data_IF_780733330539
#
_entry.id   IF_780733330539
#
_cell.length_a   1.000
_cell.length_b   1.000
_cell.length_c   1.000
_cell.angle_alpha   90.00
_cell.angle_beta   90.00
_cell.angle_gamma   90.00
#
_symmetry.space_group_name_H-M   'P 1'
#
loop_
_entity.id
_entity.type
_entity.pdbx_description
1 polymer ?
#
# COMPACT_ATOMS: atom_id res chain seq x y z
N UNK A 1 11.50 14.81 8.73
CA UNK A 1 11.31 13.64 8.74
C UNK A 1 11.25 13.01 10.49
N UNK A 2 10.25 12.16 10.61
CA UNK A 2 10.11 11.66 11.55
C UNK A 2 10.06 10.02 11.42
N UNK A 3 11.94 9.42 11.58
CA UNK A 3 11.62 8.03 10.87
C UNK A 3 10.58 6.88 12.01
N UNK A 4 10.29 7.42 13.56
CA UNK A 4 9.37 7.02 14.26
C UNK A 4 8.07 6.91 12.93
N UNK A 5 7.94 7.70 12.72
CA UNK A 5 6.30 8.01 12.27
C UNK A 5 6.13 6.79 11.04
N UNK A 6 7.22 7.08 9.76
CA UNK A 6 7.10 6.69 8.99
C UNK A 6 7.57 5.19 9.20
N UNK A 7 8.15 4.67 9.90
CA UNK A 7 8.33 3.37 10.48
C UNK A 7 6.91 2.82 11.01
N UNK A 8 6.01 3.29 11.42
CA UNK A 8 4.70 3.35 11.87
C UNK A 8 3.64 3.26 10.71
N UNK A 9 3.99 4.19 9.23
CA UNK A 9 3.31 3.71 8.62
C UNK A 9 3.98 2.03 7.93
N UNK A 10 4.81 2.19 7.86
CA UNK A 10 5.39 0.70 7.34
C UNK A 10 4.96 -0.19 8.22
N UNK A 11 4.89 -0.29 9.04
CA UNK A 11 4.67 -1.46 9.97
C UNK A 11 3.02 -1.69 9.55
N UNK A 12 2.35 -1.14 9.54
CA UNK A 12 0.83 -1.07 9.26
C UNK A 12 0.38 -1.31 8.21
N UNK A 13 1.64 -0.70 6.57
CA UNK A 13 1.36 -1.50 5.27
C UNK A 13 2.11 -2.92 5.12
N UNK A 14 2.81 -3.49 5.68
CA UNK A 14 3.27 -4.66 6.08
C UNK A 14 2.24 -5.52 6.64
N UNK A 15 1.59 -5.01 7.57
CA UNK A 15 0.56 -5.84 8.66
C UNK A 15 -1.10 -6.43 7.31
N UNK A 16 -1.21 -5.60 6.32
CA UNK A 16 -2.19 -4.99 5.95
C UNK A 16 -1.97 -5.89 4.57
N UNK A 17 -0.64 -5.81 4.34
CA UNK A 17 -0.32 -7.02 3.17
C UNK A 17 -0.36 -8.40 3.57
N UNK A 18 0.39 -8.73 4.61
CA UNK A 18 0.61 -9.95 5.39
C UNK A 18 -1.46 -10.69 5.74
N UNK A 19 -2.20 -9.79 6.56
CA UNK A 19 -3.65 -10.24 5.99
C UNK A 19 -3.57 -10.44 5.30
N UNK A 20 -3.53 -9.70 3.95
CA UNK A 20 -3.82 -10.15 2.62
C UNK A 20 -3.67 -11.41 1.89
N UNK A 21 -2.40 -11.93 2.42
CA UNK A 21 -2.33 -13.13 1.84
C UNK A 21 -2.51 -14.27 2.60
N UNK A 22 -3.00 -14.00 4.28
CA UNK A 22 -3.16 -15.23 5.13
C UNK A 22 -4.92 -15.40 4.06
N UNK A 23 -5.52 -14.15 4.19
CA UNK A 23 -7.10 -14.58 3.39
C UNK A 23 -6.76 -15.26 2.03
N UNK A 24 -5.53 -14.92 1.46
CA UNK A 24 -5.76 -15.59 -0.17
C UNK A 24 -5.38 -17.14 0.47
N UNK A 25 -4.83 -17.69 0.97
CA UNK A 25 -4.31 -18.82 1.67
C UNK A 25 -5.89 -19.80 2.42
N UNK A 26 -6.87 -18.86 2.70
CA UNK A 26 -8.00 -19.85 3.17
C UNK A 26 -8.72 -20.57 2.60
N UNK A 27 -9.62 -21.90 3.03
CA UNK A 27 -10.09 -22.10 2.25
C UNK A 27 -11.38 -21.36 0.73
N UNK A 28 -12.31 -20.62 2.17
CA UNK A 28 -13.06 -19.88 1.55
C UNK A 28 -12.52 -18.06 1.42
N UNK A 29 -12.14 -18.00 0.23
CA UNK A 29 -11.77 -16.67 0.10
C UNK A 29 -12.53 -15.78 -0.01
N UNK A 30 -12.34 -14.29 0.43
CA UNK A 30 -13.34 -13.55 0.12
C UNK A 30 -12.08 -12.36 -0.46
N UNK A 31 -12.66 -12.52 -1.75
CA UNK A 31 -11.72 -11.57 -2.62
C UNK A 31 -11.65 -10.00 -2.58
N UNK A 32 -12.89 -9.65 -2.29
CA UNK A 32 -13.00 -8.02 -1.55
C UNK A 32 -12.45 -7.69 -0.82
N UNK A 33 -12.48 -8.59 0.69
CA UNK A 33 -11.37 -8.48 1.63
C UNK A 33 -10.11 -8.56 0.90
N UNK A 34 -9.46 -9.20 0.53
CA UNK A 34 -7.93 -9.30 -0.09
C UNK A 34 -7.89 -8.17 -0.60
N UNK A 35 -8.35 -7.79 -2.04
CA UNK A 35 -8.64 -6.63 -2.48
C UNK A 35 -8.37 -5.58 -2.18
N UNK A 36 -8.90 -5.25 -0.33
CA UNK A 36 -9.27 -4.21 0.32
C UNK A 36 -8.13 -3.95 1.20
N UNK A 37 -7.45 -5.12 2.08
CA UNK A 37 -6.57 -5.13 2.69
C UNK A 37 -4.79 -4.72 1.49
N UNK A 38 -5.28 -5.16 0.12
CA UNK A 38 -4.28 -4.56 -0.47
C UNK A 38 -4.16 -3.10 -1.16
N UNK A 39 -5.09 -2.71 -1.22
CA UNK A 39 -5.15 -1.31 -0.96
C UNK A 39 -4.78 -0.36 0.23
N UNK A 40 -5.35 -0.53 1.35
CA UNK A 40 -4.84 -0.34 2.73
C UNK A 40 -3.30 -0.45 2.55
N UNK A 41 -2.52 -1.73 2.27
CA UNK A 41 -1.35 -1.34 2.70
C UNK A 41 -0.32 -0.53 1.58
N UNK A 42 -1.07 -0.25 0.19
CA UNK A 42 -0.62 0.56 -0.69
C UNK A 42 -0.71 2.23 -0.29
N UNK A 43 -1.54 2.27 0.39
CA UNK A 43 -2.00 4.00 1.22
C UNK A 43 -0.85 4.27 1.60
N UNK A 44 -0.94 3.05 2.56
CA UNK A 44 0.23 2.99 4.23
C UNK A 44 1.72 3.42 3.30
N UNK A 45 2.09 2.42 2.51
CA UNK A 45 3.42 2.63 1.72
C UNK A 45 3.38 4.41 1.19
N UNK A 46 2.34 5.06 0.39
CA UNK A 46 2.68 6.06 -0.12
C UNK A 46 2.82 7.19 0.97
N UNK A 47 1.62 7.15 2.43
CA UNK A 47 2.02 7.56 3.14
C UNK A 47 3.25 7.46 3.76
N UNK A 48 3.58 6.62 3.92
CA UNK A 48 5.08 6.84 4.65
C UNK A 48 5.96 7.22 4.06
N UNK A 49 5.96 7.24 2.46
CA UNK A 49 6.90 8.22 1.69
C UNK A 49 6.89 9.27 1.72
N UNK A 50 5.73 10.18 1.61
CA UNK A 50 5.26 10.86 1.73
C UNK A 50 5.59 11.61 3.28
N UNK A 51 5.87 11.16 4.67
CA UNK A 51 6.22 11.43 5.54
C UNK A 51 7.43 11.71 5.65
N UNK A 52 8.17 10.61 5.37
CA UNK A 52 9.79 10.50 4.58
C UNK A 52 10.12 12.09 3.93
N UNK A 53 9.21 12.56 3.41
CA UNK A 53 9.73 13.47 2.40
C UNK A 53 9.60 14.82 2.62
N UNK A 54 8.88 14.98 3.95
CA UNK A 54 8.43 15.64 5.23
C UNK A 54 6.96 16.72 4.35
N UNK A 55 6.32 15.89 3.74
CA UNK A 55 4.94 16.12 3.03
C UNK A 55 3.85 15.55 3.85
N UNK A 56 3.24 16.18 4.64
CA UNK A 56 1.90 15.87 5.75
C UNK A 56 1.42 15.07 5.05
N UNK A 57 1.48 13.77 5.05
CA UNK A 57 0.28 12.62 4.66
C UNK A 57 -1.31 13.74 4.63
N UNK A 58 -1.93 13.68 4.04
CA UNK A 58 -3.91 14.22 3.96
C UNK A 58 -4.31 12.60 4.37
N UNK A 59 -5.45 13.20 5.33
CA UNK A 59 -6.59 11.85 5.74
C UNK A 59 -7.34 11.56 4.28
N UNK A 60 -6.73 10.73 3.60
CA UNK A 60 -7.39 10.10 2.13
C UNK A 60 -7.32 9.02 2.09
N UNK A 61 -8.22 8.07 1.52
CA UNK A 61 -8.07 6.77 1.07
C UNK A 61 -8.02 6.71 -0.63
N UNK A 62 -7.94 8.30 -1.52
CA UNK A 62 -7.84 7.37 -2.71
C UNK A 62 -6.23 7.75 -3.40
N UNK A 63 -5.85 6.63 -3.52
CA UNK A 63 -5.09 6.30 -4.51
C UNK A 63 -4.47 6.50 -5.30
N UNK A 64 -5.13 7.02 -6.53
CA UNK A 64 -5.00 7.91 -7.76
C UNK A 64 -4.62 9.33 -7.45
N UNK A 65 -4.90 10.15 -6.03
CA UNK A 65 -4.62 11.52 -5.79
C UNK A 65 -3.08 10.87 -5.38
N UNK A 66 -2.89 10.14 -4.35
CA UNK A 66 -1.87 10.02 -3.18
C UNK A 66 -0.42 9.26 -4.11
N UNK A 67 -0.49 9.19 -5.24
CA UNK A 67 0.62 8.24 -6.14
C UNK A 67 0.78 10.04 -6.65
N UNK A 68 -0.56 10.64 -7.17
CA UNK A 68 -0.35 12.12 -7.67
C UNK A 68 0.82 12.96 -7.15
N UNK A 69 0.18 12.98 -5.62
CA UNK A 69 1.47 13.86 -5.00
C UNK A 69 2.61 13.12 -4.70
N UNK A 70 2.78 12.07 -4.96
CA UNK A 70 4.31 10.74 -4.70
C UNK A 70 4.99 11.35 -6.38
N UNK A 71 4.12 11.21 -6.94
CA UNK A 71 4.98 11.51 -8.74
C UNK A 71 5.22 13.09 -8.88
N UNK A 72 4.27 13.90 -8.30
CA UNK A 72 4.79 15.68 -8.19
C UNK A 72 5.96 15.83 -7.40
N UNK A 73 6.83 14.78 -6.76
CA UNK A 73 7.74 15.05 -6.03
C UNK A 73 8.90 13.81 -6.64
N UNK A 74 8.62 13.03 -7.36
CA UNK A 74 9.49 12.34 -7.77
C UNK A 74 9.06 11.35 -9.35
N UNK A 75 9.19 11.82 -10.33
CA UNK A 75 8.54 11.30 -11.36
C UNK A 75 8.49 9.74 -11.62
N UNK A 76 9.43 8.60 -11.04
CA UNK A 76 9.39 7.80 -10.92
C UNK A 76 8.17 6.86 -10.71
N UNK A 77 7.56 7.86 -9.93
CA UNK A 77 5.95 7.24 -9.19
C UNK A 77 4.89 6.73 -10.52
N UNK A 78 4.86 7.24 -11.92
CA UNK A 78 4.52 7.15 -12.71
C UNK A 78 4.53 5.63 -13.51
N UNK A 79 5.64 4.78 -12.67
CA UNK A 79 5.57 3.29 -12.97
C UNK A 79 4.71 2.27 -12.15
N UNK A 80 3.95 3.30 -11.11
CA UNK A 80 3.24 2.52 -10.32
C UNK A 80 1.58 3.12 -10.37
N UNK A 81 1.42 3.99 -11.29
CA UNK A 81 -0.19 4.48 -11.64
C UNK A 81 -0.81 3.72 -11.76
N UNK A 82 -0.74 2.55 -12.51
CA UNK A 82 -1.63 1.34 -13.59
C UNK A 82 -1.96 0.57 -11.85
N UNK A 83 -1.27 0.28 -11.13
CA UNK A 83 -1.45 -0.23 -9.90
C UNK A 83 -2.80 0.33 -8.93
N UNK A 84 -2.09 2.09 -9.00
CA UNK A 84 -2.65 2.65 -7.74
C UNK A 84 -3.72 2.66 -8.41
N UNK A 85 -4.31 3.26 -9.55
CA UNK A 85 -5.37 3.14 -9.98
C UNK A 85 -6.58 2.13 -9.79
N UNK A 86 -6.10 0.73 -10.09
CA UNK A 86 -6.44 -0.31 -9.95
C UNK A 86 -7.36 -0.74 -8.41
N UNK A 87 -5.82 -0.34 -7.97
CA UNK A 87 -6.39 -0.57 -6.15
C UNK A 87 -7.45 0.37 -5.67
N UNK A 88 -7.48 1.68 -6.66
CA UNK A 88 -8.45 2.67 -6.02
C UNK A 88 -9.56 1.93 -5.67
N UNK A 89 -10.20 0.78 -6.54
CA UNK A 89 -11.26 0.68 -6.80
C UNK A 89 -11.42 -0.05 -4.88
N UNK A 90 -10.79 -0.32 -4.60
CA UNK A 90 -10.76 -1.26 -3.21
C UNK A 90 -10.49 -0.22 -1.79
N UNK A 91 -10.19 0.97 -2.38
CA UNK A 91 -9.58 1.68 -1.20
C UNK A 91 -10.85 1.86 -0.02
N UNK A 92 -12.21 2.21 -0.54
CA UNK A 92 -13.32 2.32 0.22
C UNK A 92 -14.21 1.57 0.57
N UNK A 93 -14.95 1.58 0.80
CA UNK A 93 -16.33 0.74 0.73
C UNK A 93 -16.77 -0.08 -0.15
N UNK A 94 -16.47 -1.22 -0.19
CA UNK A 94 -16.11 -2.57 -1.12
C UNK A 94 -16.88 -3.16 -0.95
N UNK A 95 -18.06 -3.16 0.14
CA UNK A 95 -19.18 -4.17 1.17
C UNK A 95 -20.31 -3.57 0.41
N UNK A 96 -20.38 -2.48 -0.02
CA UNK A 96 -21.46 -1.87 -0.05
C UNK A 96 -22.44 -2.53 -1.23
N UNK A 97 -23.75 -2.89 -0.78
CA UNK A 97 -25.09 -3.45 -1.39
C UNK A 97 -24.36 -3.04 -2.95
N UNK A 98 -24.97 -3.99 -4.05
CA UNK A 98 -24.69 -3.57 -5.24
C UNK A 98 -24.04 -2.73 -5.86
N UNK A 99 -22.56 -3.06 -5.63
CA UNK A 99 -20.93 -2.53 -6.14
C UNK A 99 -20.58 -3.71 -7.42
N UNK A 100 -19.63 -3.29 -7.63
CA UNK A 100 -18.72 -4.36 -8.34
C UNK A 100 -18.52 -5.79 -7.98
N UNK A 101 -19.29 -6.71 -8.68
CA UNK A 101 -18.71 -7.92 -7.96
C UNK A 101 -16.70 -8.64 -8.26
N UNK A 102 -15.96 -8.56 -7.22
CA UNK A 102 -14.95 -8.70 -6.57
C UNK A 102 -14.71 -10.45 -7.45
N UNK A 103 -14.05 -10.80 -8.32
CA UNK A 103 -13.27 -11.69 -8.86
C UNK A 103 -12.20 -12.53 -8.21
N UNK A 104 -11.68 -13.82 -8.61
CA UNK A 104 -10.09 -14.03 -8.28
C UNK A 104 -9.35 -13.16 -8.96
N UNK A 105 -9.51 -13.00 -10.43
CA UNK A 105 -8.68 -12.27 -10.79
C UNK A 105 -7.97 -10.88 -10.28
N UNK A 106 -9.45 -10.33 -9.94
CA UNK A 106 -8.71 -8.83 -9.04
C UNK A 106 -8.10 -9.26 -7.82
N UNK A 107 -8.12 -10.58 -7.19
CA UNK A 107 -7.26 -10.74 -5.74
C UNK A 107 -5.58 -10.92 -6.18
N UNK A 108 -5.70 -11.63 -7.27
CA UNK A 108 -4.43 -12.01 -8.00
C UNK A 108 -3.85 -10.38 -8.63
N UNK A 109 -4.34 -9.63 -9.26
CA UNK A 109 -4.01 -8.63 -9.95
C UNK A 109 -3.51 -7.66 -8.52
N UNK A 110 -4.28 -7.74 -7.41
CA UNK A 110 -4.16 -6.55 -6.16
C UNK A 110 -2.99 -7.37 -5.37
N UNK A 111 -2.95 -8.59 -5.12
CA UNK A 111 -1.68 -9.40 -4.58
C UNK A 111 -0.16 -8.69 -5.26
N UNK A 112 -0.44 -9.03 -6.65
CA UNK A 112 0.80 -8.89 -7.49
C UNK A 112 1.16 -7.03 -7.57
N UNK A 113 0.13 -6.19 -7.66
CA UNK A 113 0.50 -5.22 -7.42
C UNK A 113 0.82 -4.57 -6.19
N UNK A 114 0.87 -4.82 -5.24
CA UNK A 114 1.87 -4.91 -3.51
C UNK A 114 2.88 -4.85 -4.04
N UNK A 115 2.98 -6.56 -4.43
CA UNK A 115 4.29 -7.07 -4.67
C UNK A 115 5.36 -5.81 -5.24
N UNK A 116 4.84 -5.32 -6.28
CA UNK A 116 5.43 -4.46 -7.12
C UNK A 116 6.07 -3.10 -6.52
N UNK A 117 4.78 -2.64 -6.15
CA UNK A 117 4.97 -1.49 -5.15
C UNK A 117 6.36 -1.67 -4.08
N UNK A 118 6.12 -2.72 -2.97
CA UNK A 118 7.19 -3.18 -2.36
C UNK A 118 8.83 -3.24 -2.74
N UNK A 119 8.58 -3.36 -4.56
CA UNK A 119 10.00 -3.61 -4.91
C UNK A 119 9.70 -2.51 -5.79
N UNK A 120 9.43 -1.52 -6.14
CA UNK A 120 9.38 -0.27 -6.99
C UNK A 120 10.37 0.85 -5.27
N UNK A 121 11.88 1.29 -6.34
CA UNK A 121 12.84 1.51 -5.62
C UNK A 121 12.58 2.35 -4.75
N UNK A 122 11.66 3.69 -5.07
CA UNK A 122 11.61 4.38 -4.06
C UNK A 122 10.60 3.93 -2.00
N UNK A 123 9.95 2.71 -2.87
CA UNK A 123 9.14 2.12 -1.64
C UNK A 123 10.22 1.01 -1.17
N UNK A 124 10.68 0.49 -1.71
CA UNK A 124 11.76 -0.89 -1.36
C UNK A 124 13.44 -0.17 -0.39
N UNK A 125 13.39 1.46 -1.15
CA UNK A 125 14.77 1.96 -0.43
C UNK A 125 13.88 2.50 1.47
N UNK A 126 13.12 2.73 1.28
CA UNK A 126 12.11 3.48 2.54
C UNK A 126 11.80 2.28 3.31
N UNK A 127 11.76 0.90 2.67
CA UNK A 127 11.43 -0.37 4.10
C UNK A 127 12.98 -0.98 4.35
N UNK A 128 13.98 -0.60 3.55
CA UNK A 128 15.50 -0.69 3.71
C UNK A 128 15.78 0.02 5.28
N UNK A 129 15.39 1.40 5.10
CA UNK A 129 15.82 2.62 5.92
C UNK A 129 15.03 1.91 7.60
N UNK A 130 13.92 1.95 7.06
CA UNK A 130 13.23 1.34 8.23
C UNK A 130 13.66 0.11 9.14
N UNK A 131 14.27 -1.19 8.34
CA UNK A 131 14.47 -1.89 8.90
C UNK A 131 16.05 -1.83 9.60
N UNK A 132 16.87 -0.92 9.04
CA UNK A 132 18.11 -0.49 9.42
C UNK A 132 17.57 -0.06 10.68
N UNK A 133 17.45 0.99 10.72
CA UNK A 133 17.00 1.99 11.75
C UNK A 133 16.41 0.49 12.97
N UNK A 134 15.82 -0.37 13.01
CA UNK A 134 15.72 -1.26 13.72
C UNK A 134 16.37 -2.03 14.51
N UNK A 135 17.72 -2.23 13.67
CA UNK A 135 18.47 -2.93 13.48
C UNK A 135 19.77 -2.50 14.69
N UNK A 136 19.42 -0.91 14.30
CA UNK A 136 20.44 0.00 15.34
C UNK A 136 19.78 0.42 16.35
N UNK A 137 18.89 -0.12 16.83
CA UNK A 137 18.18 0.18 18.08
C UNK A 137 18.10 -0.93 19.14
N UNK A 138 18.66 -1.98 18.95
CA UNK A 138 18.37 -3.11 19.14
C UNK A 138 19.58 -3.91 19.93
N UNK A 139 20.73 -3.14 20.07
CA UNK A 139 21.66 -2.86 20.88
C UNK A 139 21.60 -2.92 22.38
#
# INVERSE_FOLDING_TARGET
>A
MNIEDVAEWIKIADDDFDSAQILNQAVRKHYEIICYHCAQAVEKYLKGYLEYIDVIPEKTHNLTYLNRICFDKDNRFIDIKTECDFLNRFANDIRYPHRYETKEADAVFCIDAVKKIRNFEPVCNLRNIVEDNKNDTVE
#
